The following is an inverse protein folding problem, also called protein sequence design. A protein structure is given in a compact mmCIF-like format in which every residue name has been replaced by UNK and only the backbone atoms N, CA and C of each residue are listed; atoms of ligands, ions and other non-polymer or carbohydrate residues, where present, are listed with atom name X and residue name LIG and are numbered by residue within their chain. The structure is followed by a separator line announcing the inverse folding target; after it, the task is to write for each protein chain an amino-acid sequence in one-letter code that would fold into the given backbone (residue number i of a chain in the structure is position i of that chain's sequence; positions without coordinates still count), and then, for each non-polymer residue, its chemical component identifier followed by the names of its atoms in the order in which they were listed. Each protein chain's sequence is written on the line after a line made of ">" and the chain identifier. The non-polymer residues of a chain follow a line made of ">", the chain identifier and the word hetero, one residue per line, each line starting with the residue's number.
data_IF_111792008733
#
_entry.id   IF_111792008733
#
_cell.length_a   1.000
_cell.length_b   1.000
_cell.length_c   1.000
_cell.angle_alpha   90.00
_cell.angle_beta   90.00
_cell.angle_gamma   90.00
#
_symmetry.space_group_name_H-M   'P 1'
#
loop_
_entity.id
_entity.type
_entity.pdbx_description
1 polymer ?
#
# COMPACT_ATOMS: atom_id res chain seq x y z
N UNK A 1 4.32 1.07 -8.66
CA UNK A 1 3.01 2.04 -7.76
C UNK A 1 2.07 2.79 -8.28
N UNK A 2 2.67 3.75 -9.03
CA UNK A 2 2.12 4.74 -10.00
C UNK A 2 1.19 3.73 -10.98
N UNK A 3 1.75 2.60 -11.65
CA UNK A 3 1.05 1.95 -12.51
C UNK A 3 -0.09 1.15 -11.73
N UNK A 4 0.39 0.37 -10.43
CA UNK A 4 -1.03 -0.05 -9.75
C UNK A 4 -2.35 0.69 -9.66
N UNK A 5 -1.24 2.31 -9.41
CA UNK A 5 -3.03 2.89 -8.44
C UNK A 5 -3.04 3.51 -10.21
N UNK A 6 -2.38 3.79 -10.92
CA UNK A 6 -3.18 4.19 -12.54
C UNK A 6 -4.68 2.72 -13.07
N UNK A 7 -4.07 1.70 -12.64
CA UNK A 7 -4.92 0.56 -12.99
C UNK A 7 -6.25 0.54 -11.83
N UNK A 8 -6.03 0.73 -10.64
CA UNK A 8 -7.16 1.06 -9.74
C UNK A 8 -7.76 2.13 -9.82
N UNK A 9 -7.54 3.15 -9.86
CA UNK A 9 -8.05 4.18 -10.19
C UNK A 9 -8.70 4.48 -11.47
N UNK A 10 -7.89 4.14 -12.53
CA UNK A 10 -8.27 4.41 -13.60
C UNK A 10 -7.85 5.69 -14.08
N UNK A 11 -8.28 6.06 -15.73
CA UNK A 11 -7.80 7.42 -16.49
C UNK A 11 -7.86 8.53 -16.22
N UNK A 12 -8.53 8.89 -14.91
CA UNK A 12 -8.86 10.15 -14.44
C UNK A 12 -7.88 10.76 -13.51
N UNK A 13 -6.67 9.87 -12.85
CA UNK A 13 -5.95 10.36 -11.63
C UNK A 13 -4.40 10.56 -12.69
N UNK A 14 -4.55 11.18 -14.06
CA UNK A 14 -2.94 11.28 -14.28
C UNK A 14 -1.91 11.10 -14.21
N UNK A 15 -2.05 9.68 -13.61
CA UNK A 15 -0.72 8.75 -12.93
C UNK A 15 0.36 8.60 -13.63
N UNK A 16 -0.29 7.93 -15.20
CA UNK A 16 0.44 7.66 -16.01
C UNK A 16 0.90 8.43 -16.56
N UNK A 17 0.45 9.97 -16.66
CA UNK A 17 1.07 11.27 -17.04
C UNK A 17 2.46 11.71 -16.22
N UNK A 18 1.95 11.66 -15.26
CA UNK A 18 3.34 11.98 -13.98
C UNK A 18 4.45 10.50 -14.20
N UNK A 19 4.60 9.47 -14.44
CA UNK A 19 5.11 8.59 -14.47
C UNK A 19 6.21 9.05 -15.82
N UNK A 20 4.90 9.22 -16.95
CA UNK A 20 6.39 9.69 -18.39
C UNK A 20 6.94 10.74 -18.21
N UNK A 21 5.87 11.61 -17.41
CA UNK A 21 6.77 13.02 -17.25
C UNK A 21 8.01 12.48 -16.48
N UNK A 22 7.86 12.10 -15.01
CA UNK A 22 9.76 11.61 -14.62
C UNK A 22 10.59 10.89 -15.20
N UNK A 23 10.14 10.05 -16.22
CA UNK A 23 11.23 9.06 -16.96
C UNK A 23 11.50 10.11 -17.72
N UNK A 24 10.98 10.96 -18.62
CA UNK A 24 11.68 11.79 -19.61
C UNK A 24 12.30 13.23 -19.00
N UNK A 25 11.95 13.39 -17.98
CA UNK A 25 13.11 14.19 -17.07
C UNK A 25 14.42 13.94 -16.87
N UNK A 26 14.53 12.40 -16.44
CA UNK A 26 15.58 11.80 -16.22
C UNK A 26 16.25 11.75 -17.79
N UNK A 27 15.98 11.26 -18.52
CA UNK A 27 16.58 11.08 -19.89
C UNK A 27 17.09 12.69 -20.46
N UNK A 28 16.46 13.89 -19.90
CA UNK A 28 16.50 15.04 -20.42
C UNK A 28 17.57 15.76 -19.47
N UNK A 29 17.95 15.14 -18.62
CA UNK A 29 19.15 15.71 -17.42
C UNK A 29 20.05 14.54 -17.65
N UNK A 30 20.14 13.33 -18.30
CA UNK A 30 20.93 12.69 -18.87
C UNK A 30 21.50 11.66 -17.58
N UNK A 31 20.64 11.86 -16.49
CA UNK A 31 20.76 9.89 -15.67
C UNK A 31 20.68 9.21 -15.96
N UNK A 32 21.62 8.31 -15.69
CA UNK A 32 22.12 6.98 -15.69
C UNK A 32 21.29 6.49 -15.09
N UNK A 33 19.96 5.50 -15.93
CA UNK A 33 19.30 4.71 -15.40
C UNK A 33 19.34 3.08 -15.55
N UNK A 34 19.95 2.38 -14.37
CA UNK A 34 20.32 0.67 -14.02
C UNK A 34 18.80 0.01 -13.68
N UNK A 35 18.09 -0.34 -14.88
CA UNK A 35 16.95 -1.57 -14.64
C UNK A 35 17.36 -2.62 -14.44
N UNK A 36 16.52 -3.44 -13.96
CA UNK A 36 16.85 -5.05 -13.48
C UNK A 36 18.36 -5.13 -12.75
N UNK A 37 18.30 -4.50 -12.25
CA UNK A 37 19.67 -4.37 -11.13
C UNK A 37 19.35 -4.34 -9.47
N UNK A 38 19.64 -5.50 -9.07
CA UNK A 38 19.22 -5.53 -7.69
C UNK A 38 20.37 -4.44 -7.10
N UNK A 39 20.04 -3.13 -5.95
CA UNK A 39 20.85 -2.66 -5.08
C UNK A 39 21.47 -3.34 -3.99
N UNK A 40 22.42 -3.32 -3.90
CA UNK A 40 23.31 -4.10 -2.43
C UNK A 40 24.11 -3.21 -2.14
N UNK A 41 24.62 -3.17 -0.70
CA UNK A 41 25.51 -2.19 -0.02
C UNK A 41 27.11 -2.34 -0.73
N UNK A 42 27.42 -3.67 -1.58
CA UNK A 42 28.70 -3.99 -1.79
C UNK A 42 28.84 -3.38 -3.29
N UNK A 43 27.43 -2.86 -4.29
CA UNK A 43 27.34 -2.23 -5.18
C UNK A 43 27.61 -1.03 -4.95
N UNK A 44 26.68 0.00 -4.15
CA UNK A 44 26.61 0.92 -3.30
C UNK A 44 28.43 1.30 -2.75
N UNK A 45 28.90 0.82 -2.20
CA UNK A 45 30.16 0.61 -2.25
C UNK A 45 31.39 0.88 -2.92
N UNK A 46 31.17 0.20 -3.95
CA UNK A 46 32.14 -0.22 -5.28
C UNK A 46 32.00 1.25 -5.63
N UNK A 47 30.66 2.13 -6.34
CA UNK A 47 30.64 2.47 -6.98
C UNK A 47 31.43 4.23 -6.04
N UNK A 48 31.10 3.81 -5.04
CA UNK A 48 31.55 5.00 -3.94
C UNK A 48 31.21 6.43 -3.93
N UNK A 49 29.87 6.61 -3.95
CA UNK A 49 29.19 7.84 -4.34
C UNK A 49 29.55 9.09 -3.24
N UNK A 50 29.89 10.37 -3.72
CA UNK A 50 30.28 11.16 -2.70
C UNK A 50 28.73 11.66 -2.02
N UNK A 51 27.58 11.25 -2.24
CA UNK A 51 25.66 11.00 -1.90
C UNK A 51 25.20 9.70 -2.09
N UNK A 52 24.25 10.15 -1.00
CA UNK A 52 23.51 8.44 -1.96
C UNK A 52 21.95 8.62 -1.61
N UNK A 53 20.84 8.91 -1.96
CA UNK A 53 19.62 8.93 -2.01
C UNK A 53 18.96 7.74 -2.04
N UNK A 54 18.40 7.24 -0.80
CA UNK A 54 17.83 5.62 -0.74
C UNK A 54 16.13 6.00 -0.97
N UNK A 55 15.81 5.80 -1.90
CA UNK A 55 14.02 5.66 -1.84
C UNK A 55 13.11 4.12 -2.50
N UNK A 56 14.22 3.14 -1.89
CA UNK A 56 13.49 2.05 -2.13
C UNK A 56 12.31 1.39 -1.82
N UNK A 57 11.19 2.15 -1.52
CA UNK A 57 10.12 2.61 -1.01
C UNK A 57 9.63 1.45 0.26
N UNK A 58 8.33 1.35 0.43
CA UNK A 58 7.97 0.75 1.86
C UNK A 58 7.70 -0.77 1.25
N UNK A 59 8.03 -1.33 2.81
CA UNK A 59 7.63 -2.68 2.83
C UNK A 59 6.10 -2.69 3.47
N UNK A 60 5.22 -4.03 2.93
CA UNK A 60 3.74 -4.10 3.60
C UNK A 60 3.79 -5.17 4.72
N UNK A 61 3.14 -4.65 5.91
CA UNK A 61 3.00 -6.01 7.08
C UNK A 61 2.37 -6.78 6.53
N UNK A 62 3.27 -7.74 6.89
CA UNK A 62 2.60 -9.12 6.76
C UNK A 62 1.47 -9.48 7.72
N UNK A 63 0.32 -10.18 6.99
CA UNK A 63 -0.80 -10.25 7.97
C UNK A 63 -0.70 -11.88 7.82
N UNK A 64 -0.83 -12.21 8.97
CA UNK A 64 -1.04 -13.72 9.30
C UNK A 64 -2.12 -14.34 9.84
N UNK A 65 -3.08 -14.80 9.20
CA UNK A 65 -4.75 -15.14 9.89
C UNK A 65 -4.78 -16.63 10.28
N UNK A 66 -4.91 -17.34 11.46
CA UNK A 66 -5.11 -18.51 11.92
C UNK A 66 -6.21 -19.02 10.97
N UNK A 67 -5.97 -20.47 10.99
CA UNK A 67 -7.24 -21.22 9.62
C UNK A 67 -6.91 -22.29 9.58
N UNK A 68 -7.70 -22.83 8.38
CA UNK A 68 -7.70 -24.41 7.60
C UNK A 68 -7.37 -23.86 6.21
N UNK A 69 -6.78 -22.64 6.10
CA UNK A 69 -6.36 -22.31 4.17
C UNK A 69 -7.59 -22.43 3.60
N UNK A 70 -8.98 -22.07 4.17
CA UNK A 70 -10.27 -21.79 2.95
C UNK A 70 -10.13 -20.57 2.26
N UNK A 71 -9.69 -19.53 2.93
CA UNK A 71 -9.47 -18.34 1.80
C UNK A 71 -7.71 -17.72 2.26
N UNK A 72 -7.63 -17.50 1.47
CA UNK A 72 -6.33 -17.75 0.98
C UNK A 72 -5.95 -15.85 1.40
N UNK A 73 -4.94 -15.03 1.85
CA UNK A 73 -4.22 -14.22 2.17
C UNK A 73 -3.70 -13.50 0.66
N UNK A 74 -4.25 -12.66 0.12
CA UNK A 74 -3.37 -11.86 -1.43
C UNK A 74 -2.92 -11.04 -0.55
N UNK A 75 -1.81 -10.71 -1.33
CA UNK A 75 -0.90 -9.39 -1.37
C UNK A 75 -2.24 -8.35 -2.05
N UNK A 76 -1.79 -7.13 -1.51
CA UNK A 76 -2.19 -5.74 -2.50
C UNK A 76 -1.87 -6.08 -4.10
N UNK A 77 -0.81 -5.96 -3.91
CA UNK A 77 0.04 -5.94 -5.49
C UNK A 77 -0.76 -7.07 -6.41
N UNK A 78 -1.03 -8.38 -5.88
CA UNK A 78 -1.87 -9.26 -6.95
C UNK A 78 -3.25 -9.23 -6.70
N UNK A 79 -3.83 -8.33 -6.11
CA UNK A 79 -5.44 -8.69 -5.93
C UNK A 79 -6.15 -8.72 -6.92
N UNK A 80 -5.70 -7.60 -8.21
CA UNK A 80 -6.17 -7.69 -9.31
C UNK A 80 -6.39 -8.97 -10.29
N UNK A 81 -5.20 -9.28 -10.27
CA UNK A 81 -4.75 -10.58 -10.89
C UNK A 81 -5.16 -11.77 -10.37
N UNK A 82 -5.25 -12.00 -8.76
CA UNK A 82 -6.01 -12.97 -8.50
C UNK A 82 -7.47 -13.35 -8.62
N UNK A 83 -7.94 -14.75 -9.01
CA UNK A 83 -9.14 -15.30 -8.79
C UNK A 83 -9.07 -15.32 -7.39
N UNK A 84 -10.30 -14.54 -7.22
CA UNK A 84 -11.25 -14.69 -5.56
C UNK A 84 -12.13 -15.22 -5.54
N UNK A 85 -12.99 -16.11 -4.68
CA UNK A 85 -14.54 -15.94 -4.64
C UNK A 85 -15.19 -14.51 -4.45
N UNK A 86 -16.64 -14.85 -4.30
CA UNK A 86 -17.33 -13.83 -4.18
C UNK A 86 -17.07 -12.92 -2.72
N UNK A 87 -16.47 -13.37 -1.86
CA UNK A 87 -17.02 -12.73 -0.41
C UNK A 87 -15.57 -12.59 -0.14
N UNK A 88 -14.96 -10.97 -0.29
CA UNK A 88 -13.84 -10.95 0.10
C UNK A 88 -13.27 -9.95 1.35
N UNK A 89 -12.60 -9.85 2.30
CA UNK A 89 -12.07 -9.10 3.71
C UNK A 89 -11.05 -8.17 2.77
N UNK A 90 -10.80 -7.14 2.87
CA UNK A 90 -10.06 -6.09 2.64
C UNK A 90 -9.10 -5.83 4.25
N UNK A 91 -8.30 -6.46 4.40
CA UNK A 91 -7.81 -5.81 5.82
C UNK A 91 -7.23 -4.22 6.09
N UNK A 92 -7.19 -3.46 6.38
CA UNK A 92 -6.54 -2.26 6.42
C UNK A 92 -7.46 -1.37 6.60
N UNK A 93 -7.05 0.37 6.39
CA UNK A 93 -7.74 1.62 6.54
C UNK A 93 -7.02 2.45 6.04
N UNK A 94 -6.23 1.84 5.42
CA UNK A 94 -5.06 3.41 4.52
C UNK A 94 -6.07 3.59 3.45
N UNK A 95 -4.90 4.33 2.18
CA UNK A 95 -5.65 4.65 0.78
C UNK A 95 -5.67 3.28 0.23
N UNK A 96 -4.78 2.97 -0.26
CA UNK A 96 -4.80 1.21 -1.02
C UNK A 96 -6.15 0.25 -0.35
N UNK A 97 -6.43 0.31 0.69
CA UNK A 97 -7.39 -0.53 0.79
C UNK A 97 -8.15 0.00 0.76
N UNK A 98 -8.71 1.06 0.56
CA UNK A 98 -10.24 1.87 0.52
C UNK A 98 -9.91 1.80 -0.99
N UNK A 99 -9.14 1.76 -1.71
CA UNK A 99 -9.23 1.83 -3.37
C UNK A 99 -9.10 -0.21 -3.64
N UNK A 100 -8.73 -0.64 -3.03
CA UNK A 100 -9.21 -1.93 -3.40
C UNK A 100 -10.65 -2.59 -3.19
N UNK A 101 -11.09 -1.79 -1.87
CA UNK A 101 -12.60 -2.26 -1.67
C UNK A 101 -13.26 -1.71 -2.63
N UNK A 102 -12.93 -0.21 -3.30
CA UNK A 102 -13.85 0.12 -4.54
C UNK A 102 -14.00 -0.98 -5.69
N UNK A 103 -12.43 -0.70 -5.75
CA UNK A 103 -12.40 -2.09 -7.04
C UNK A 103 -13.40 -3.21 -7.01
N UNK A 104 -12.81 -3.61 -5.76
CA UNK A 104 -13.51 -5.29 -5.76
C UNK A 104 -15.08 -5.45 -5.87
N UNK A 105 -15.47 -4.36 -5.47
CA UNK A 105 -16.95 -3.93 -5.42
C UNK A 105 -17.27 -3.38 -6.89
N UNK A 106 -16.77 -2.69 -7.14
CA UNK A 106 -17.33 -2.76 -8.76
C UNK A 106 -16.86 -3.99 -9.83
N UNK A 107 -16.36 -4.21 -9.39
CA UNK A 107 -16.11 -5.87 -10.28
C UNK A 107 -17.28 -7.01 -9.14
N UNK A 108 -17.88 -6.46 -8.95
CA UNK A 108 -19.47 -7.53 -8.18
C UNK A 108 -18.64 -8.17 -7.08
N UNK A 109 -17.89 -8.14 -6.49
CA UNK A 109 -17.67 -8.32 -5.00
C UNK A 109 -18.09 -8.43 -3.87
N UNK A 110 -18.42 -9.04 -3.08
CA UNK A 110 -19.24 -8.64 -1.58
C UNK A 110 -18.10 -8.47 -0.79
N UNK A 111 -18.05 -6.78 -0.43
CA UNK A 111 -16.44 -6.88 0.82
C UNK A 111 -16.78 -6.28 1.94
N UNK A 112 -15.96 -6.44 2.85
CA UNK A 112 -16.25 -5.93 4.15
C UNK A 112 -14.66 -5.87 4.43
N UNK A 113 -14.47 -4.27 4.85
CA UNK A 113 -13.21 -4.04 5.50
C UNK A 113 -12.92 -4.36 6.82
N UNK A 114 -11.75 -4.76 7.67
CA UNK A 114 -11.68 -5.06 8.23
C UNK A 114 -10.82 -4.30 8.70
N UNK A 115 -10.30 -3.71 10.16
CA UNK A 115 -9.12 -2.85 10.20
C UNK A 115 -9.09 -2.90 11.83
N UNK A 116 -7.51 -2.95 12.66
CA UNK A 116 -7.63 -2.50 13.82
C UNK A 116 -7.82 -1.16 14.46
N UNK A 117 -7.92 0.35 13.15
CA UNK A 117 -7.54 1.32 13.48
C UNK A 117 -9.01 1.82 13.92
N UNK A 118 -9.29 2.63 14.40
CA UNK A 118 -10.60 3.39 14.57
C UNK A 118 -10.93 4.31 13.00
N UNK A 119 -12.27 4.17 13.55
CA UNK A 119 -13.19 4.86 11.95
C UNK A 119 -12.64 6.68 11.98
N UNK A 120 -11.88 7.14 12.81
CA UNK A 120 -11.29 8.33 12.67
C UNK A 120 -10.06 8.10 12.10
N UNK A 121 -9.60 7.32 11.75
CA UNK A 121 -7.86 7.15 10.88
C UNK A 121 -8.47 6.25 9.96
N UNK A 122 -9.33 6.26 9.32
CA UNK A 122 -9.65 5.80 7.98
C UNK A 122 -8.94 6.80 6.95
N UNK A 123 -8.53 5.73 5.97
CA UNK A 123 -7.55 7.09 4.66
C UNK A 123 -6.70 8.35 5.13
N UNK A 124 -6.21 8.52 6.29
CA UNK A 124 -5.97 9.80 6.82
C UNK A 124 -4.46 9.98 5.62
N UNK A 125 -4.72 9.48 4.87
CA UNK A 125 -3.43 9.97 3.75
C UNK A 125 -4.01 10.43 2.66
N UNK A 126 -4.80 10.79 2.45
CA UNK A 126 -6.24 11.89 2.04
C UNK A 126 -6.31 13.04 2.86
N UNK A 127 -7.16 13.58 2.03
CA UNK A 127 -7.87 14.94 2.47
C UNK A 127 -9.18 14.75 3.14
N UNK A 128 -9.69 14.91 4.39
CA UNK A 128 -10.49 14.64 4.74
C UNK A 128 -12.07 14.74 4.02
N UNK A 129 -12.05 15.82 2.92
CA UNK A 129 -13.11 15.87 2.03
C UNK A 129 -12.72 14.53 0.82
N UNK A 130 -12.16 13.93 0.67
CA UNK A 130 -11.42 12.45 -0.37
C UNK A 130 -12.13 11.41 0.44
N UNK A 131 -11.55 11.66 1.87
CA UNK A 131 -12.15 10.62 3.03
C UNK A 131 -13.57 10.45 2.62
N UNK A 132 -14.04 11.45 3.24
CA UNK A 132 -15.61 11.30 3.35
C UNK A 132 -16.36 10.87 2.08
N UNK A 133 -15.62 11.49 0.80
CA UNK A 133 -16.38 11.41 -0.29
C UNK A 133 -16.58 9.23 -0.48
N UNK A 134 -14.99 9.17 -0.09
CA UNK A 134 -14.69 7.45 -0.49
C UNK A 134 -15.57 6.38 0.44
N UNK A 135 -15.43 6.96 1.43
CA UNK A 135 -16.05 5.99 2.87
C UNK A 135 -17.95 6.65 2.31
N UNK A 136 -18.10 7.61 1.87
CA UNK A 136 -19.78 7.52 1.89
C UNK A 136 -20.24 6.56 0.57
N UNK A 137 -19.25 6.58 -0.70
CA UNK A 137 -19.43 6.42 -1.79
C UNK A 137 -19.49 4.39 -1.27
N UNK A 138 -18.39 3.58 -0.68
CA UNK A 138 -17.99 2.46 -0.17
C UNK A 138 -19.37 2.17 0.36
N UNK A 139 -19.77 2.89 1.22
CA UNK A 139 -21.48 2.70 2.16
C UNK A 139 -22.22 2.80 1.24
N UNK A 140 -22.72 2.96 0.27
CA UNK A 140 -23.76 3.58 -0.30
C UNK A 140 -23.49 2.41 -1.73
N UNK A 141 -22.65 1.84 -1.78
CA UNK A 141 -22.55 0.59 -2.49
C UNK A 141 -22.25 -0.84 -1.24
N UNK A 142 -23.33 -0.81 -0.50
CA UNK A 142 -22.89 -1.97 0.17
C UNK A 142 -21.89 -2.31 1.23
N UNK A 143 -20.66 -1.64 1.01
CA UNK A 143 -19.40 -2.24 1.96
C UNK A 143 -19.36 -2.15 3.68
N UNK A 144 -19.54 -2.92 4.15
CA UNK A 144 -19.16 -3.20 5.64
C UNK A 144 -18.04 -2.82 5.83
N UNK A 145 -17.91 -1.83 7.15
CA UNK A 145 -16.54 -2.02 7.72
C UNK A 145 -16.53 -2.18 9.20
N UNK A 146 -15.98 -2.97 10.01
CA UNK A 146 -15.89 -2.83 10.94
C UNK A 146 -14.14 -2.19 11.59
N UNK A 147 -14.22 -1.26 12.26
CA UNK A 147 -13.08 -0.67 12.64
C UNK A 147 -13.19 -1.38 13.81
N UNK A 148 -11.44 -1.27 14.27
CA UNK A 148 -11.42 -1.59 16.04
C UNK A 148 -11.55 -2.98 16.11
N UNK A 149 -11.33 -3.88 15.15
CA UNK A 149 -11.47 -4.99 14.99
C UNK A 149 -10.85 -5.81 13.99
N UNK A 150 -10.52 -7.22 14.22
CA UNK A 150 -9.22 -8.50 14.25
C UNK A 150 -9.75 -9.21 13.08
N UNK A 151 -9.26 -10.20 12.93
CA UNK A 151 -9.09 -11.41 12.07
C UNK A 151 -9.12 -12.40 13.08
N UNK A 152 -10.08 -13.38 14.01
CA UNK A 152 -9.38 -13.73 14.59
C UNK A 152 -8.68 -15.28 14.03
N UNK A 153 -9.65 -15.80 12.84
CA UNK A 153 -9.43 -16.98 12.33
C UNK A 153 -10.12 -17.00 10.90
N UNK A 154 -10.14 -18.30 10.05
CA UNK A 154 -10.80 -18.37 8.80
C UNK A 154 -10.72 -19.80 8.82
N UNK A 155 -12.18 -20.44 8.95
CA UNK A 155 -12.34 -21.95 8.51
C UNK A 155 -13.72 -22.02 7.75
N UNK A 156 -13.73 -23.05 6.67
CA UNK A 156 -14.71 -23.27 5.63
C UNK A 156 -15.78 -21.86 5.31
N UNK A 157 -14.60 -21.12 4.72
CA UNK A 157 -15.12 -20.21 3.99
C UNK A 157 -15.62 -18.90 5.18
N UNK A 158 -15.46 -19.37 6.22
CA UNK A 158 -16.09 -18.45 7.36
C UNK A 158 -15.11 -17.72 7.81
N UNK A 159 -14.91 -16.34 7.93
CA UNK A 159 -13.80 -15.20 9.03
C UNK A 159 -14.77 -15.20 10.72
N UNK A 160 -13.95 -15.31 11.33
CA UNK A 160 -14.47 -14.74 12.77
C UNK A 160 -13.95 -13.77 13.28
N UNK A 161 -14.63 -12.85 13.49
CA UNK A 161 -14.05 -11.50 13.80
C UNK A 161 -14.12 -11.10 15.29
N UNK A 162 -12.72 -10.77 16.02
CA UNK A 162 -13.42 -9.96 17.10
C UNK A 162 -13.25 -8.60 17.19
N UNK A 163 -14.49 -7.95 17.59
CA UNK A 163 -14.72 -6.88 17.40
C UNK A 163 -14.49 -5.93 18.39
N UNK A 164 -14.64 -3.90 18.56
CA UNK A 164 -13.95 -3.61 19.39
C UNK A 164 -14.81 -3.94 20.96
N UNK A 165 -15.52 -4.34 20.98
CA UNK A 165 -16.82 -4.96 21.85
C UNK A 165 -16.68 -5.86 22.65
N UNK A 166 -15.40 -6.35 21.68
CA UNK A 166 -15.06 -8.06 22.15
C UNK A 166 -15.45 -9.13 21.66
N UNK A 167 -16.92 -8.98 21.16
CA UNK A 167 -17.94 -9.73 20.91
C UNK A 167 -17.29 -10.05 19.73
N UNK A 168 -17.62 -11.55 19.29
CA UNK A 168 -17.25 -12.22 18.16
C UNK A 168 -18.36 -12.40 16.97
N UNK A 169 -18.26 -12.23 15.98
CA UNK A 169 -18.75 -12.30 14.62
C UNK A 169 -18.36 -13.21 13.99
N UNK A 170 -19.13 -14.04 13.03
CA UNK A 170 -18.57 -14.96 11.78
C UNK A 170 -19.32 -14.29 10.60
N UNK A 171 -18.62 -13.61 9.57
CA UNK A 171 -18.73 -13.49 8.50
C UNK A 171 -18.30 -14.40 7.20
N UNK A 172 -18.91 -14.53 6.24
CA UNK A 172 -18.16 -14.91 4.49
C UNK A 172 -17.19 -14.51 4.18
N UNK A 173 -16.24 -15.68 4.28
CA UNK A 173 -14.97 -15.12 3.51
C UNK A 173 -14.33 -15.95 2.42
N UNK A 174 -14.39 -15.81 1.63
CA UNK A 174 -13.63 -16.29 0.10
C UNK A 174 -12.00 -16.02 0.40
N UNK A 175 -11.75 -14.62 0.70
CA UNK A 175 -10.14 -14.30 0.42
C UNK A 175 -9.89 -13.33 1.29
N UNK A 176 -8.93 -12.66 1.36
CA UNK A 176 -8.24 -12.11 2.47
C UNK A 176 -7.48 -10.55 1.57
N UNK A 177 -7.56 -9.65 1.37
CA UNK A 177 -6.70 -8.70 0.45
C UNK A 177 -5.78 -8.07 1.94
N UNK A 178 -4.76 -8.29 1.76
CA UNK A 178 -3.63 -7.61 2.55
C UNK A 178 -3.36 -6.29 2.18
N UNK A 179 -4.15 -5.27 3.21
CA UNK A 179 -4.16 -3.95 3.20
C UNK A 179 -3.63 -3.22 4.56
N UNK A 180 -2.90 -4.37 5.19
CA UNK A 180 -2.14 -3.88 6.08
C UNK A 180 -1.19 -2.25 5.87
N UNK A 181 -1.01 -1.73 6.61
CA UNK A 181 0.36 -0.76 6.87
C UNK A 181 1.59 -0.58 5.75
N UNK A 182 2.11 0.11 5.41
CA UNK A 182 3.28 -0.15 4.68
C UNK A 182 4.34 0.31 6.23
N UNK A 183 5.14 -0.42 6.17
CA UNK A 183 6.57 0.15 6.86
C UNK A 183 7.91 0.64 6.05
N UNK A 184 8.39 1.08 6.64
CA UNK A 184 10.05 1.95 6.27
C UNK A 184 10.58 0.61 6.40
N UNK A 185 11.36 0.41 4.86
CA UNK A 185 12.10 -0.52 3.95
C UNK A 185 13.93 0.29 4.25
N UNK A 186 14.16 0.53 5.17
CA UNK A 186 15.80 0.82 5.65
C UNK A 186 16.58 -0.54 5.74
N UNK A 187 16.47 -1.35 4.86
CA UNK A 187 17.51 -2.58 4.98
C UNK A 187 18.62 -2.31 4.09
N UNK A 188 19.30 -1.51 3.32
CA UNK A 188 19.73 -0.79 3.06
C UNK A 188 20.63 0.90 3.57
N UNK A 189 20.34 1.14 4.65
CA UNK A 189 20.68 2.00 5.04
C UNK A 189 22.15 1.88 6.19
N UNK A 190 22.09 0.59 6.75
CA UNK A 190 23.25 0.09 7.64
C UNK A 190 24.07 -0.58 6.73
N UNK A 191 25.92 -0.12 6.91
CA UNK A 191 26.81 -0.71 6.37
C UNK A 191 27.28 0.54 4.91
N UNK A 192 26.57 1.55 4.57
CA UNK A 192 26.69 2.44 3.23
C UNK A 192 28.06 2.95 3.80
N UNK A 193 29.29 2.78 2.77
CA UNK A 193 30.38 3.52 3.26
C UNK A 193 30.44 5.02 2.41
N UNK A 194 29.58 5.87 3.11
CA UNK A 194 29.27 7.43 2.31
C UNK A 194 28.99 8.49 3.10
N UNK A 195 29.75 9.60 2.80
CA UNK A 195 29.61 10.92 3.75
C UNK A 195 27.88 11.33 4.59
N UNK A 196 27.55 11.78 2.75
CA UNK A 196 25.88 11.67 3.04
C UNK A 196 24.86 10.81 2.36
N UNK A 197 23.86 10.49 3.43
CA UNK A 197 23.05 9.18 3.11
C UNK A 197 21.79 9.90 3.67
N UNK A 198 20.72 9.83 2.48
CA UNK A 198 19.25 10.74 2.82
C UNK A 198 18.42 8.99 2.57
N UNK A 199 17.61 9.10 3.41
CA UNK A 199 16.53 8.40 3.42
C UNK A 199 15.20 9.21 3.05
N UNK A 200 14.50 8.82 1.76
CA UNK A 200 13.70 9.43 1.48
C UNK A 200 12.17 8.87 1.53
N UNK A 201 10.73 9.45 0.88
CA UNK A 201 9.41 9.02 0.66
C UNK A 201 9.10 7.36 1.47
N UNK A 202 8.70 6.72 0.77
CA UNK A 202 8.35 5.44 1.72
C UNK A 202 9.13 4.42 2.40
N UNK A 203 10.80 4.87 1.47
CA UNK A 203 11.50 4.09 2.45
C UNK A 203 12.22 5.24 3.97
N UNK A 204 11.60 6.08 4.47
CA UNK A 204 11.56 6.56 5.38
C UNK A 204 10.24 6.70 5.95
N UNK A 205 9.33 7.03 5.48
CA UNK A 205 8.49 7.21 6.15
C UNK A 205 7.12 7.13 5.28
N UNK A 206 6.67 6.04 5.23
CA UNK A 206 5.31 5.50 3.91
C UNK A 206 3.60 6.41 4.47
N UNK A 207 3.83 7.36 3.22
CA UNK A 207 2.33 8.00 3.49
C UNK A 207 2.06 8.49 1.83
N UNK A 208 2.29 9.17 1.08
CA UNK A 208 1.57 9.58 0.18
C UNK A 208 2.75 9.96 -0.90
N UNK A 209 2.31 10.01 -2.40
CA UNK A 209 3.15 10.84 -3.39
C UNK A 209 3.55 11.88 -3.03
N UNK A 210 2.76 12.72 -2.57
CA UNK A 210 2.85 14.64 -2.61
C UNK A 210 4.72 14.10 -1.65
N UNK A 211 4.57 13.57 -0.41
CA UNK A 211 5.89 13.61 0.13
C UNK A 211 6.53 12.89 -0.10
N UNK A 212 6.79 12.07 -1.07
CA UNK A 212 8.20 11.17 -1.54
C UNK A 212 8.35 12.31 -2.33
N UNK A 213 7.71 12.72 -3.34
CA UNK A 213 8.00 14.08 -4.17
C UNK A 213 8.88 15.25 -3.40
N UNK A 214 8.47 15.35 -2.45
CA UNK A 214 8.80 16.51 -1.59
C UNK A 214 10.22 16.17 -1.28
N UNK A 215 10.02 14.51 -0.39
CA UNK A 215 11.08 14.38 -0.38
C UNK A 215 12.77 14.29 -1.01
N UNK A 216 12.25 14.00 -2.29
CA UNK A 216 13.11 13.59 -3.51
C UNK A 216 13.62 14.99 -3.46
N UNK A 217 13.05 16.16 -3.98
CA UNK A 217 13.38 17.43 -3.93
C UNK A 217 13.93 18.13 -2.78
N UNK A 218 13.94 17.77 -1.75
CA UNK A 218 14.32 18.25 -0.82
C UNK A 218 16.05 17.66 -0.74
N UNK A 219 15.91 15.87 -0.59
CA UNK A 219 17.48 15.39 -0.74
C UNK A 219 18.27 16.27 -1.91
N UNK A 220 17.24 16.07 -3.38
CA UNK A 220 18.24 16.40 -4.45
C UNK A 220 18.78 18.22 -4.42
N UNK A 221 18.65 18.77 -3.45
CA UNK A 221 18.40 19.89 -3.17
C UNK A 221 19.93 20.31 -2.24
N UNK A 222 19.74 19.58 -1.21
CA UNK A 222 21.01 19.07 -0.37
C UNK A 222 22.15 18.51 -0.79
N UNK A 223 22.24 17.92 -1.67
CA UNK A 223 23.37 17.14 -2.41
C UNK A 223 24.22 18.36 -3.07
#
# INVERSE_FOLDING_TARGET
>A
MLDFAASVKGPHENLADLKNYLIRQLELNGVEVKTGTEVTQELINSEAPDAVILAAGGLRDTLTVDGDGSAPVVEMDNFMFTKMGDNVIVYGSNAQAFDAALWLTVHKKNVTIVTPNPASEFDMQQSQHAMRMMTTALYALGVKSYPQSAIKTVSGNVATLTLDSGVEMSIKCDAIVNGADMLPNTSLVDGIDCKEVYTIGDCANPFNIALAIRGGNDAGRAV
#
